data_IF_155494677217
#
_entry.id   IF_155494677217
#
_cell.length_a   1.000
_cell.length_b   1.000
_cell.length_c   1.000
_cell.angle_alpha   90.00
_cell.angle_beta   90.00
_cell.angle_gamma   90.00
#
_symmetry.space_group_name_H-M   'P 1'
#
loop_
_entity.id
_entity.type
_entity.pdbx_description
1 polymer ?
#
# COMPACT_ATOMS: atom_id res chain seq x y z
N UNK A 1 5.48 2.76 -14.80
CA UNK A 1 4.23 3.16 -14.88
C UNK A 1 3.22 2.18 -15.72
N UNK A 2 3.45 2.29 -16.79
CA UNK A 2 2.67 1.39 -17.77
C UNK A 2 2.38 -0.18 -16.96
N UNK A 3 3.06 -1.24 -16.40
CA UNK A 3 3.06 -2.09 -15.71
C UNK A 3 1.91 -2.47 -14.33
N UNK A 4 2.31 -0.97 -13.59
CA UNK A 4 2.12 -0.70 -11.85
C UNK A 4 0.46 -0.36 -12.38
N UNK A 5 0.28 0.09 -13.16
CA UNK A 5 -1.47 0.55 -13.70
C UNK A 5 -1.83 -0.68 -14.54
N UNK A 6 -1.25 -1.90 -15.38
CA UNK A 6 -1.75 -2.63 -15.92
C UNK A 6 -2.61 -3.82 -15.11
N UNK A 7 -1.68 -3.78 -14.05
CA UNK A 7 -2.42 -4.67 -12.48
C UNK A 7 -3.21 -4.18 -11.45
N UNK A 8 -3.10 -2.47 -11.50
CA UNK A 8 -4.11 -2.07 -11.55
C UNK A 8 -5.65 -2.13 -11.46
N UNK A 9 -5.79 -2.14 -13.07
CA UNK A 9 -6.50 -2.18 -14.53
C UNK A 9 -7.14 -3.42 -14.24
N UNK A 10 -6.10 -4.59 -13.91
CA UNK A 10 -6.19 -6.33 -14.16
C UNK A 10 -7.46 -6.32 -12.98
N UNK A 11 -6.72 -5.82 -11.30
CA UNK A 11 -7.16 -5.59 -10.14
C UNK A 11 -9.11 -5.18 -9.82
N UNK A 12 -8.95 -3.80 -10.64
CA UNK A 12 -9.88 -2.97 -10.79
C UNK A 12 -11.53 -3.47 -11.82
N UNK A 13 -11.32 -4.89 -12.23
CA UNK A 13 -12.08 -5.53 -12.83
C UNK A 13 -12.65 -7.11 -12.13
N UNK A 14 -12.25 -7.23 -11.06
CA UNK A 14 -12.18 -7.86 -9.87
C UNK A 14 -12.94 -7.45 -8.74
N UNK A 15 -11.99 -6.08 -8.33
CA UNK A 15 -12.76 -6.15 -7.14
C UNK A 15 -13.37 -4.14 -7.13
N UNK A 16 -14.11 -3.87 -6.62
CA UNK A 16 -14.19 -2.78 -6.25
C UNK A 16 -13.27 -1.73 -6.14
N UNK A 17 -13.37 -0.74 -6.39
CA UNK A 17 -12.12 0.53 -7.11
C UNK A 17 -11.69 1.62 -5.33
N UNK A 18 -12.60 0.98 -4.58
CA UNK A 18 -12.92 1.46 -2.92
C UNK A 18 -11.56 0.03 -2.72
N UNK A 19 -11.64 -1.04 -2.46
CA UNK A 19 -10.67 -1.94 -1.81
C UNK A 19 -9.51 -1.53 -2.80
N UNK A 20 -9.17 -1.87 -4.10
CA UNK A 20 -8.26 -1.68 -5.10
C UNK A 20 -7.37 -0.68 -5.09
N UNK A 21 -7.96 0.56 -4.44
CA UNK A 21 -7.09 1.95 -4.57
C UNK A 21 -6.15 2.12 -3.47
N UNK A 22 -6.67 1.47 -2.36
CA UNK A 22 -6.00 1.96 -0.69
C UNK A 22 -5.16 0.89 -0.74
N UNK A 23 -5.29 -0.21 -1.39
CA UNK A 23 -4.15 -1.38 -1.56
C UNK A 23 -3.18 -0.96 -2.02
N UNK A 24 -3.43 -0.72 -3.56
CA UNK A 24 -2.36 -0.14 -4.46
C UNK A 24 -1.52 1.20 -3.74
N UNK A 25 -2.42 2.01 -3.54
CA UNK A 25 -1.12 3.11 -2.93
C UNK A 25 -0.39 2.81 -1.70
N UNK A 26 -1.06 1.70 -0.62
CA UNK A 26 -0.94 1.68 0.06
C UNK A 26 0.84 0.64 0.42
N UNK A 27 0.65 -0.06 -0.86
CA UNK A 27 1.89 -1.01 -1.27
C UNK A 27 2.95 -0.43 -1.71
N UNK A 28 2.57 0.48 -2.43
CA UNK A 28 3.36 1.42 -3.03
C UNK A 28 4.35 2.71 -2.10
N UNK A 29 3.34 3.07 -0.89
CA UNK A 29 4.21 4.08 0.33
C UNK A 29 5.09 2.88 0.93
N UNK A 30 4.63 1.97 1.17
CA UNK A 30 5.62 1.10 2.01
C UNK A 30 6.65 0.54 1.02
N UNK A 31 6.45 -0.22 0.13
CA UNK A 31 7.56 -0.28 -1.01
C UNK A 31 8.77 0.44 -1.04
N UNK A 32 8.28 1.91 -1.27
CA UNK A 32 8.92 3.13 -1.42
C UNK A 32 9.66 3.32 0.27
N UNK A 33 9.60 3.46 1.21
CA UNK A 33 9.90 3.51 2.42
C UNK A 33 11.09 2.47 2.53
N UNK A 34 10.56 1.29 2.28
CA UNK A 34 11.71 0.10 2.38
C UNK A 34 12.61 0.44 1.18
N UNK A 35 12.52 0.73 0.16
CA UNK A 35 13.72 0.60 -0.52
C UNK A 35 14.55 2.24 -0.45
N UNK A 36 13.77 3.25 0.70
CA UNK A 36 14.19 4.00 0.91
C UNK A 36 15.37 3.92 2.12
N UNK A 37 15.13 2.74 3.04
CA UNK A 37 15.86 2.06 4.57
C UNK A 37 16.93 1.45 3.56
N UNK A 38 16.43 0.74 2.67
CA UNK A 38 17.69 -0.21 2.24
C UNK A 38 18.49 -0.21 1.51
N UNK A 39 18.22 0.30 0.47
CA UNK A 39 19.15 1.24 -0.45
C UNK A 39 19.72 2.81 -0.47
N UNK A 40 19.23 3.07 0.25
CA UNK A 40 19.48 4.96 0.46
C UNK A 40 19.79 5.09 1.92
N UNK A 41 19.54 3.93 2.91
CA UNK A 41 19.88 4.24 4.33
C UNK A 41 19.42 4.73 4.98
N UNK A 42 18.53 5.46 4.38
CA UNK A 42 17.40 6.47 5.23
C UNK A 42 16.98 6.16 6.56
N UNK A 43 17.40 7.14 7.68
CA UNK A 43 17.16 7.08 8.92
C UNK A 43 16.05 8.10 9.28
N UNK A 44 14.71 6.94 9.26
CA UNK A 44 13.59 6.57 9.45
C UNK A 44 12.95 6.97 10.49
N UNK A 45 12.56 7.72 11.79
CA UNK A 45 12.77 8.13 13.12
C UNK A 45 11.59 6.67 13.39
N UNK A 46 11.65 6.27 14.91
CA UNK A 46 10.71 4.82 14.98
C UNK A 46 9.29 5.41 15.08
N UNK A 47 8.95 6.62 15.10
CA UNK A 47 7.68 7.19 14.92
C UNK A 47 6.92 7.20 13.84
N UNK A 48 7.89 7.01 12.68
CA UNK A 48 7.38 6.58 11.61
C UNK A 48 6.74 5.06 11.04
N UNK A 49 7.74 4.01 11.47
CA UNK A 49 7.16 2.64 11.79
C UNK A 49 6.09 2.31 12.41
N UNK A 50 5.44 3.01 13.43
CA UNK A 50 4.11 3.14 14.09
C UNK A 50 3.29 3.51 13.05
N UNK A 51 3.37 4.70 12.14
CA UNK A 51 2.57 5.32 11.24
C UNK A 51 2.02 4.32 10.12
N UNK A 52 3.64 3.59 9.42
CA UNK A 52 3.43 2.52 8.21
C UNK A 52 2.99 1.53 8.77
N UNK A 53 3.02 0.78 10.28
CA UNK A 53 2.00 -0.10 10.79
C UNK A 53 0.50 0.23 10.73
N UNK A 54 0.18 1.38 11.43
CA UNK A 54 -0.98 1.59 11.29
C UNK A 54 -1.86 2.13 10.03
N UNK A 55 -1.18 2.32 8.99
CA UNK A 55 -1.62 2.29 7.69
C UNK A 55 -1.71 1.04 6.93
N UNK A 56 -0.74 -0.04 7.03
CA UNK A 56 -1.38 -1.71 7.04
C UNK A 56 -2.29 -1.46 7.63
N UNK A 57 -2.25 -1.66 9.07
CA UNK A 57 -3.91 -2.27 9.68
C UNK A 57 -4.92 -1.16 8.95
N UNK A 58 -4.74 -0.52 8.37
CA UNK A 58 -5.94 0.75 7.93
C UNK A 58 -6.62 0.19 6.78
N UNK A 59 -5.45 -0.50 5.44
CA UNK A 59 -5.56 -1.13 4.18
C UNK A 59 -5.94 -2.80 4.94
N UNK A 60 -5.87 -2.84 5.45
CA UNK A 60 -6.39 -4.31 5.90
C UNK A 60 -7.21 -4.58 6.54
N UNK A 61 -8.13 -3.68 7.50
CA UNK A 61 -9.04 -3.24 7.67
C UNK A 61 -10.26 -2.78 6.61
N UNK A 62 -9.82 -2.51 5.24
CA UNK A 62 -10.78 -1.75 4.47
C UNK A 62 -11.03 -2.87 3.81
N UNK A 63 -10.04 -3.87 3.13
CA UNK A 63 -9.86 -4.88 2.60
C UNK A 63 -10.92 -6.11 2.95
N UNK A 64 -10.90 -5.81 4.86
CA UNK A 64 -12.25 -7.05 5.86
C UNK A 64 -13.18 -6.57 5.43
N UNK A 65 -13.82 -5.38 5.68
CA UNK A 65 -14.82 -4.94 5.58
C UNK A 65 -15.69 -4.20 4.22
N UNK A 66 -14.96 -4.65 3.24
CA UNK A 66 -15.59 -4.80 1.88
C UNK A 66 -15.74 -5.40 1.30
N UNK A 67 -15.73 -6.73 2.05
CA UNK A 67 -16.29 -8.22 1.79
C UNK A 67 -17.57 -8.24 1.87
N UNK A 68 -18.30 -7.52 2.24
CA UNK A 68 -19.50 -7.37 2.52
C UNK A 68 -20.51 -7.36 0.97
#
# INVERSE_FOLDING_TARGET
MIASFGFLALAVKHLPISIVYPVWTGIGAVGSILVGVVFFKDQIPTITWLFIALLIIGIIGIKITAGH
#
